data_IF_100025234148
#
_entry.id   IF_100025234148
#
_cell.length_a   1.000
_cell.length_b   1.000
_cell.length_c   1.000
_cell.angle_alpha   90.00
_cell.angle_beta   90.00
_cell.angle_gamma   90.00
#
_symmetry.space_group_name_H-M   'P 1'
#
loop_
_entity.id
_entity.type
_entity.pdbx_description
1 polymer ?
#
# COMPACT_ATOMS: atom_id res chain seq x y z
N UNK A 1 19.98 -24.77 -5.24
CA UNK A 1 19.99 -23.68 -6.16
C UNK A 1 18.51 -23.41 -6.63
N UNK A 2 18.02 -22.46 -6.20
CA UNK A 2 18.17 -21.07 -6.05
C UNK A 2 17.31 -20.44 -6.90
N UNK A 3 16.22 -20.34 -6.94
CA UNK A 3 14.76 -20.01 -7.57
C UNK A 3 13.76 -19.41 -6.30
N UNK A 4 14.01 -18.07 -5.87
CA UNK A 4 12.57 -17.14 -5.17
C UNK A 4 11.60 -17.38 -5.79
N UNK A 5 10.76 -18.29 -5.79
CA UNK A 5 9.55 -18.44 -6.20
C UNK A 5 8.54 -17.55 -5.92
N UNK A 6 8.59 -16.21 -6.63
CA UNK A 6 8.24 -15.17 -6.52
C UNK A 6 6.69 -14.94 -7.61
N UNK A 7 5.27 -14.70 -7.08
CA UNK A 7 4.38 -14.48 -7.43
C UNK A 7 3.62 -15.92 -7.01
N UNK A 8 3.43 -16.53 -5.97
CA UNK A 8 2.97 -17.86 -5.84
C UNK A 8 2.33 -17.36 -4.12
N UNK A 9 1.04 -17.72 -4.66
CA UNK A 9 -0.03 -17.54 -3.32
C UNK A 9 -0.77 -18.90 -3.23
N UNK A 10 -0.16 -19.81 -2.43
CA UNK A 10 -0.52 -21.21 -1.96
C UNK A 10 -2.13 -20.81 -1.73
N UNK A 11 -2.81 -22.22 -2.32
CA UNK A 11 -3.95 -22.72 -1.41
C UNK A 11 -3.67 -24.36 -1.35
N UNK A 12 -2.95 -24.73 -0.35
CA UNK A 12 -2.71 -26.20 0.18
C UNK A 12 -4.39 -26.77 0.73
N UNK A 13 -5.12 -27.69 -0.66
CA UNK A 13 -6.17 -28.23 -0.69
C UNK A 13 -5.99 -29.86 -0.53
N UNK A 14 -4.97 -30.43 0.02
CA UNK A 14 -4.78 -31.21 -0.21
C UNK A 14 -4.21 -32.06 1.45
N UNK A 15 -5.91 -32.81 1.42
CA UNK A 15 -5.75 -33.79 3.17
C UNK A 15 -5.03 -34.64 2.85
N UNK A 16 -3.49 -34.87 3.44
CA UNK A 16 -3.13 -35.29 3.93
C UNK A 16 -2.90 -35.71 5.43
N UNK A 17 -3.35 -36.78 5.85
CA UNK A 17 -3.02 -36.86 7.61
C UNK A 17 -1.82 -37.25 7.29
N UNK A 18 -0.67 -36.79 8.04
CA UNK A 18 0.31 -37.25 8.76
C UNK A 18 2.02 -36.24 8.45
N UNK A 19 2.18 -36.16 10.06
CA UNK A 19 3.29 -34.98 10.04
C UNK A 19 4.09 -35.01 9.45
N UNK A 20 4.69 -33.60 9.04
CA UNK A 20 5.76 -33.33 8.08
C UNK A 20 6.19 -31.62 8.18
N UNK A 21 6.98 -31.38 8.68
CA UNK A 21 7.07 -29.77 9.12
C UNK A 21 8.14 -29.56 8.29
N UNK A 22 7.48 -29.38 6.78
CA UNK A 22 9.02 -29.09 5.57
C UNK A 22 8.92 -27.17 6.15
N UNK A 23 10.55 -27.30 6.16
CA UNK A 23 10.89 -25.33 6.33
C UNK A 23 11.55 -24.87 5.66
N UNK A 24 11.09 -25.28 4.51
CA UNK A 24 11.28 -24.60 3.12
C UNK A 24 10.13 -23.75 2.57
N UNK A 25 8.84 -23.70 2.79
CA UNK A 25 7.46 -22.67 2.76
C UNK A 25 7.68 -21.52 3.11
N UNK A 26 8.54 -21.12 3.61
CA UNK A 26 8.53 -19.54 4.97
C UNK A 26 7.86 -18.20 3.35
N UNK A 27 8.36 -18.75 2.35
CA UNK A 27 8.28 -17.36 1.69
C UNK A 27 6.41 -17.12 0.98
N UNK A 28 5.18 -17.82 0.94
CA UNK A 28 4.04 -17.78 0.18
C UNK A 28 3.10 -18.54 0.93
N UNK A 29 3.42 -18.25 2.06
CA UNK A 29 2.01 -17.93 2.98
C UNK A 29 1.73 -16.38 3.39
N UNK A 30 2.10 -15.65 2.52
CA UNK A 30 2.13 -13.81 2.77
C UNK A 30 0.62 -13.84 2.26
N UNK A 31 0.02 -12.66 2.66
CA UNK A 31 -1.81 -12.08 2.32
C UNK A 31 -1.39 -10.53 1.33
N UNK A 32 -1.01 -10.64 -0.09
CA UNK A 32 -1.19 -9.69 -0.98
C UNK A 32 -2.76 -9.83 -0.89
N UNK A 33 -3.25 -8.55 -1.15
CA UNK A 33 -4.66 -8.06 -1.40
C UNK A 33 -4.95 -8.75 -2.12
N UNK A 34 -3.95 -9.05 -3.53
CA UNK A 34 -4.49 -10.06 -4.17
C UNK A 34 -5.07 -11.72 -4.02
N UNK A 35 -4.99 -11.97 -3.12
CA UNK A 35 -5.35 -13.14 -2.30
C UNK A 35 -6.98 -13.27 -2.29
N UNK A 36 -7.44 -12.04 -1.56
CA UNK A 36 -8.93 -11.93 -2.02
C UNK A 36 -9.80 -11.82 -2.95
N UNK A 37 -9.26 -12.26 -4.31
CA UNK A 37 -9.63 -12.19 -5.46
C UNK A 37 -10.06 -13.76 -5.65
N UNK A 38 -10.35 -14.36 -4.77
CA UNK A 38 -10.87 -15.88 -5.12
C UNK A 38 -12.09 -16.37 -3.70
N UNK A 39 -12.73 -16.99 -4.24
CA UNK A 39 -14.04 -17.36 -3.83
C UNK A 39 -14.68 -17.57 -3.10
N UNK A 40 -13.50 -17.82 -1.62
CA UNK A 40 -14.00 -18.24 -0.74
C UNK A 40 -13.12 -17.64 0.58
N UNK A 41 -13.76 -17.14 1.27
CA UNK A 41 -12.96 -15.92 2.27
C UNK A 41 -13.23 -16.10 3.76
N UNK A 42 -13.98 -16.85 4.25
CA UNK A 42 -14.82 -16.73 5.56
C UNK A 42 -14.61 -18.04 6.46
N UNK A 43 -14.21 -18.23 7.26
CA UNK A 43 -13.05 -17.16 7.73
C UNK A 43 -11.82 -17.04 6.96
N UNK A 44 -11.07 -15.66 6.76
CA UNK A 44 -10.45 -15.60 6.14
C UNK A 44 -9.21 -16.61 6.46
N UNK A 45 -8.22 -17.27 5.11
CA UNK A 45 -7.12 -18.17 4.88
C UNK A 45 -7.36 -19.75 5.38
N UNK A 46 -9.00 -20.03 5.84
CA UNK A 46 -9.23 -21.14 6.14
C UNK A 46 -9.60 -22.12 4.69
N UNK A 47 -8.98 -21.94 3.35
CA UNK A 47 -9.12 -22.22 2.01
C UNK A 47 -8.00 -22.52 1.76
N UNK A 48 -6.99 -21.82 2.63
CA UNK A 48 -5.25 -21.48 1.72
C UNK A 48 -4.39 -22.34 2.59
N UNK A 49 -5.11 -23.15 3.74
CA UNK A 49 -4.02 -23.97 4.46
C UNK A 49 -2.94 -22.64 5.79
N UNK A 50 -3.97 -21.28 5.90
CA UNK A 50 -3.25 -20.40 6.24
C UNK A 50 -4.08 -20.35 7.74
N UNK A 51 -3.08 -19.63 8.58
CA UNK A 51 -3.64 -19.09 10.25
C UNK A 51 -4.93 -18.80 10.09
N UNK A 52 -5.95 -18.91 10.30
CA UNK A 52 -7.20 -18.58 10.03
C UNK A 52 -7.74 -17.34 10.90
N UNK A 53 -8.33 -16.73 10.41
CA UNK A 53 -8.29 -15.27 10.93
C UNK A 53 -9.47 -15.20 11.85
N UNK A 54 -10.38 -15.07 12.82
CA UNK A 54 -11.23 -15.70 13.30
C UNK A 54 -11.96 -14.27 14.07
N UNK A 55 -10.89 -13.52 14.79
CA UNK A 55 -11.41 -11.91 15.17
C UNK A 55 -12.73 -11.77 16.14
N UNK A 56 -13.93 -11.30 15.61
CA UNK A 56 -15.10 -11.15 16.00
C UNK A 56 -15.69 -12.18 15.96
N UNK A 57 -16.71 -13.33 16.55
CA UNK A 57 -17.62 -14.31 15.72
C UNK A 57 -19.07 -13.38 15.27
N UNK A 58 -19.67 -13.83 14.25
CA UNK A 58 -20.85 -13.06 14.07
C UNK A 58 -22.13 -14.06 14.19
N UNK A 59 -23.13 -13.90 13.83
CA UNK A 59 -24.46 -14.78 13.58
C UNK A 59 -24.44 -15.22 12.01
N UNK A 60 -24.33 -16.77 12.05
CA UNK A 60 -23.65 -17.68 10.90
C UNK A 60 -22.91 -18.29 10.87
N UNK A 61 -21.97 -18.31 11.84
CA UNK A 61 -21.04 -18.92 11.84
C UNK A 61 -19.69 -17.44 10.62
N UNK A 62 -19.67 -16.61 10.69
CA UNK A 62 -19.21 -15.36 10.28
C UNK A 62 -17.95 -14.79 10.88
N UNK A 63 -16.97 -14.53 10.61
CA UNK A 63 -16.03 -13.72 11.33
C UNK A 63 -15.26 -12.44 10.86
N UNK A 64 -15.56 -11.25 11.61
CA UNK A 64 -14.76 -9.96 11.41
C UNK A 64 -13.39 -9.84 11.92
N UNK A 65 -12.48 -10.25 11.25
CA UNK A 65 -11.65 -11.31 10.88
C UNK A 65 -10.40 -9.84 11.68
N UNK A 66 -10.31 -8.53 11.25
CA UNK A 66 -8.91 -8.03 11.21
C UNK A 66 -9.36 -6.55 11.97
N UNK A 67 -10.35 -6.42 12.75
CA UNK A 67 -10.86 -5.24 13.30
C UNK A 67 -9.55 -4.29 13.49
N UNK A 68 -8.42 -4.38 13.70
CA UNK A 68 -7.13 -4.14 14.06
C UNK A 68 -7.29 -3.15 13.02
N UNK A 69 -7.00 -3.48 11.25
CA UNK A 69 -6.87 -3.01 10.11
C UNK A 69 -7.80 -1.95 9.87
N UNK A 70 -9.03 -2.38 9.82
CA UNK A 70 -10.51 -1.63 10.05
C UNK A 70 -10.04 -0.36 10.43
N UNK A 71 -9.74 -0.22 12.45
CA UNK A 71 -10.17 1.10 12.84
C UNK A 71 -8.78 1.61 12.60
N UNK A 72 -7.11 1.27 12.52
CA UNK A 72 -6.29 1.99 11.80
C UNK A 72 -6.55 2.70 10.25
N UNK A 73 -7.23 1.98 8.93
CA UNK A 73 -7.33 2.32 8.44
C UNK A 73 -8.32 3.67 8.49
N UNK A 74 -9.64 3.24 9.22
CA UNK A 74 -10.30 4.70 9.60
C UNK A 74 -9.59 5.77 10.14
N UNK A 75 -8.65 5.51 11.08
CA UNK A 75 -7.81 6.55 11.60
C UNK A 75 -6.55 6.98 10.43
N UNK A 76 -6.12 5.93 9.29
CA UNK A 76 -5.25 6.98 8.12
C UNK A 76 -6.49 7.79 7.59
N UNK A 77 -7.52 7.01 7.23
CA UNK A 77 -8.30 8.30 6.20
C UNK A 77 -8.57 9.76 7.16
N UNK A 78 -8.49 9.88 8.16
CA UNK A 78 -8.95 11.09 9.29
C UNK A 78 -7.58 11.55 8.89
N UNK A 79 -6.45 10.87 9.48
CA UNK A 79 -5.17 11.69 9.19
C UNK A 79 -5.39 12.20 7.82
N UNK A 80 -5.12 11.93 7.20
CA UNK A 80 -4.79 12.05 5.28
C UNK A 80 -5.70 13.51 5.60
N UNK A 81 -6.86 13.30 5.46
CA UNK A 81 -7.83 14.17 5.61
C UNK A 81 -7.38 15.51 6.20
N UNK A 82 -6.66 15.28 7.29
CA UNK A 82 -6.43 16.19 7.46
C UNK A 82 -5.05 17.13 7.52
N UNK A 83 -4.32 16.03 6.85
CA UNK A 83 -3.15 16.66 6.45
C UNK A 83 -3.48 17.25 4.96
N UNK A 84 -4.03 17.08 4.00
CA UNK A 84 -4.87 17.70 2.94
C UNK A 84 -4.94 18.94 3.47
N UNK A 85 -5.76 19.14 4.42
CA UNK A 85 -6.39 20.57 5.28
C UNK A 85 -5.16 21.49 5.72
N UNK A 86 -3.93 21.11 5.89
CA UNK A 86 -2.87 21.46 6.30
C UNK A 86 -2.14 21.68 5.08
N UNK A 87 -2.02 20.62 4.09
CA UNK A 87 -1.19 21.66 3.46
C UNK A 87 -1.97 22.60 2.01
N UNK A 88 -3.28 22.63 2.32
CA UNK A 88 -4.39 24.17 1.73
C UNK A 88 -3.41 25.23 2.26
N UNK A 89 -3.37 25.35 3.38
CA UNK A 89 -2.86 26.30 4.38
C UNK A 89 -1.47 26.92 3.46
N UNK A 90 -0.40 26.16 3.07
CA UNK A 90 0.57 26.22 2.28
C UNK A 90 0.54 26.86 1.24
N UNK A 91 0.25 28.08 0.95
CA UNK A 91 -0.24 28.84 -0.39
C UNK A 91 1.28 28.98 -1.48
N UNK A 92 2.20 28.87 -0.79
CA UNK A 92 3.70 29.34 -1.07
C UNK A 92 4.50 27.79 -1.61
N UNK A 93 3.83 26.31 -1.16
CA UNK A 93 4.85 25.23 -0.72
C UNK A 93 4.55 24.86 -2.27
N UNK A 94 6.09 24.23 -2.69
CA UNK A 94 6.18 23.69 -4.09
C UNK A 94 5.73 22.45 -4.10
N UNK A 95 4.67 21.97 -4.78
CA UNK A 95 4.11 20.50 -5.00
C UNK A 95 3.31 20.47 -4.00
N UNK A 96 1.83 21.10 -3.56
CA UNK A 96 1.25 21.39 -3.30
C UNK A 96 -0.28 20.68 -3.74
N UNK A 97 -0.48 20.69 -4.29
CA UNK A 97 -2.04 19.98 -5.41
C UNK A 97 -1.12 18.52 -5.98
N UNK A 98 -0.16 18.35 -5.89
CA UNK A 98 0.38 16.88 -6.25
C UNK A 98 0.69 16.06 -4.86
N UNK A 99 0.97 16.94 -3.75
CA UNK A 99 0.86 16.36 -2.35
C UNK A 99 -0.54 16.23 -1.97
N UNK A 100 -1.56 16.57 -2.41
CA UNK A 100 -3.31 16.54 -1.51
C UNK A 100 -3.41 15.60 -2.61
N UNK A 101 -3.11 15.36 -3.84
CA UNK A 101 -3.49 14.26 -5.08
C UNK A 101 -2.96 12.79 -4.30
N UNK A 102 -1.56 12.76 -3.65
CA UNK A 102 -1.04 11.47 -3.10
C UNK A 102 -2.03 11.29 -2.09
N UNK A 103 -2.09 12.33 -1.20
CA UNK A 103 -2.87 12.31 -0.05
C UNK A 103 -4.23 11.41 -0.29
N UNK A 104 -5.40 11.67 -1.14
CA UNK A 104 -6.16 11.49 -1.81
C UNK A 104 -6.27 9.86 -2.39
N UNK A 105 -5.41 9.80 -2.98
CA UNK A 105 -5.12 8.53 -3.86
C UNK A 105 -5.02 7.68 -2.17
N UNK A 106 -3.86 7.84 -1.07
CA UNK A 106 -3.93 6.88 -0.23
C UNK A 106 -5.02 6.92 0.89
N UNK A 107 -6.14 8.33 0.89
CA UNK A 107 -7.29 7.91 1.08
C UNK A 107 -8.31 6.76 0.29
N UNK A 108 -8.10 6.47 -0.86
CA UNK A 108 -8.69 5.37 -1.60
C UNK A 108 -7.98 4.16 -1.22
N UNK A 109 -6.93 3.79 -1.09
CA UNK A 109 -6.44 3.04 -0.48
C UNK A 109 -6.61 2.44 0.55
N UNK A 110 -6.95 3.04 1.54
CA UNK A 110 -7.61 3.27 3.17
C UNK A 110 -9.04 2.34 2.85
N UNK A 111 -9.82 3.35 2.04
CA UNK A 111 -10.65 3.04 1.86
C UNK A 111 -11.36 1.77 1.97
N UNK A 112 -10.36 1.01 0.75
CA UNK A 112 -10.73 -0.32 0.18
C UNK A 112 -9.99 -1.44 1.28
N UNK A 113 -9.02 -0.77 1.98
CA UNK A 113 -8.24 -1.61 2.74
C UNK A 113 -9.35 -1.98 4.20
N UNK A 114 -10.56 -1.62 4.14
CA UNK A 114 -11.09 -1.55 5.28
C UNK A 114 -11.95 -2.67 4.45
N UNK A 115 -12.53 -3.08 3.50
CA UNK A 115 -13.15 -3.94 2.70
C UNK A 115 -12.59 -4.88 1.79
N UNK A 116 -11.10 -5.19 2.47
CA UNK A 116 -10.09 -6.11 1.51
C UNK A 116 -9.82 -7.06 3.08
N UNK A 117 -8.82 -6.14 3.27
CA UNK A 117 -7.61 -6.52 4.40
C UNK A 117 -8.19 -6.59 5.87
N UNK A 118 -9.59 -5.73 6.37
CA UNK A 118 -10.76 -5.83 7.53
C UNK A 118 -10.99 -7.09 7.59
N UNK A 119 -11.31 -7.91 6.68
CA UNK A 119 -11.69 -9.38 7.13
C UNK A 119 -13.57 -8.99 7.31
N UNK A 120 -14.27 -7.85 6.43
CA UNK A 120 -15.36 -8.03 6.92
C UNK A 120 -15.98 -8.94 6.00
N UNK A 121 -17.40 -9.72 6.75
CA UNK A 121 -18.28 -11.11 5.56
C UNK A 121 -18.87 -10.18 4.33
N UNK A 122 -18.35 -9.51 3.72
CA UNK A 122 -18.87 -9.21 2.24
C UNK A 122 -18.93 -10.43 1.62
N UNK A 123 -20.53 -9.59 0.57
CA UNK A 123 -20.55 -10.92 -0.65
C UNK A 123 -19.10 -10.88 -1.59
N UNK A 124 -18.98 -12.47 -1.66
CA UNK A 124 -17.66 -12.12 -3.37
C UNK A 124 -17.67 -11.80 -4.14
N UNK A 125 -19.00 -11.09 -4.62
CA UNK A 125 -18.13 -9.95 -6.01
C UNK A 125 -18.33 -8.67 -5.17
N UNK A 126 -18.69 -8.26 -4.28
CA UNK A 126 -18.34 -6.79 -3.28
C UNK A 126 -16.83 -7.19 -3.01
N UNK A 127 -16.77 -8.01 -2.61
CA UNK A 127 -15.16 -8.18 -1.95
C UNK A 127 -14.14 -8.38 -3.34
N UNK A 128 -14.31 -8.79 -4.32
CA UNK A 128 -13.20 -9.08 -5.62
C UNK A 128 -13.56 -7.88 -6.57
N UNK A 129 -14.66 -7.09 -6.00
CA UNK A 129 -14.49 -5.46 -6.80
C UNK A 129 -13.41 -4.56 -5.90
N UNK A 130 -13.84 -4.12 -4.83
CA UNK A 130 -12.97 -3.69 -3.82
C UNK A 130 -11.30 -4.09 -3.90
N UNK A 131 -11.32 -5.49 -3.91
CA UNK A 131 -9.63 -6.08 -4.56
C UNK A 131 -8.51 -5.78 -5.45
N UNK A 132 -9.99 -5.34 -6.59
CA UNK A 132 -9.49 -5.00 -7.31
C UNK A 132 -9.17 -3.65 -7.85
N UNK A 133 -10.37 -2.81 -6.86
CA UNK A 133 -9.80 -1.06 -7.04
C UNK A 133 -8.91 -1.30 -5.67
N UNK A 134 -8.50 -1.83 -4.96
CA UNK A 134 -7.52 -1.79 -4.23
C UNK A 134 -6.01 -1.56 -4.44
N UNK A 135 -5.99 -3.02 -5.37
CA UNK A 135 -4.78 -2.94 -6.47
C UNK A 135 -4.66 -1.59 -6.99
N UNK A 136 -5.34 -1.42 -7.69
CA UNK A 136 -5.12 -0.75 -8.82
C UNK A 136 -4.96 0.46 -8.26
N UNK A 137 -5.65 1.21 -6.57
CA UNK A 137 -5.19 2.75 -6.48
C UNK A 137 -3.55 2.34 -5.20
N UNK A 138 -3.51 1.41 -5.03
CA UNK A 138 -1.96 0.90 -4.51
C UNK A 138 -1.07 1.44 -5.68
N UNK A 139 -0.88 0.81 -7.03
CA UNK A 139 -0.37 1.09 -8.25
C UNK A 139 -0.42 2.65 -8.61
N UNK A 140 -1.17 3.21 -8.66
CA UNK A 140 -1.66 4.40 -9.31
C UNK A 140 -1.24 5.62 -7.95
N UNK A 141 -1.50 5.12 -7.00
CA UNK A 141 -1.01 6.22 -5.59
C UNK A 141 0.92 6.30 -5.53
N UNK A 142 1.22 4.85 -5.43
CA UNK A 142 2.76 5.27 -5.99
C UNK A 142 3.72 5.45 -7.14
N UNK A 143 2.71 5.35 -8.11
CA UNK A 143 2.99 6.18 -9.90
C UNK A 143 2.87 7.77 -9.24
N UNK A 144 1.68 8.64 -8.56
CA UNK A 144 1.85 10.06 -8.48
C UNK A 144 2.66 10.44 -7.67
N UNK A 145 3.14 9.56 -6.45
CA UNK A 145 4.19 9.52 -5.63
C UNK A 145 5.58 9.75 -6.02
N UNK A 146 6.12 8.88 -6.90
CA UNK A 146 7.07 9.15 -8.41
C UNK A 146 7.36 10.30 -8.67
N UNK A 147 5.64 10.25 -9.27
CA UNK A 147 5.73 12.20 -10.21
C UNK A 147 5.98 13.03 -9.30
N UNK A 148 5.93 13.25 -7.97
CA UNK A 148 5.65 13.91 -6.93
C UNK A 148 7.48 14.58 -6.90
N UNK A 149 8.33 13.89 -7.11
CA UNK A 149 9.51 13.46 -6.83
C UNK A 149 10.19 14.42 -8.45
N UNK A 150 9.70 14.19 -9.34
CA UNK A 150 10.33 14.65 -10.50
C UNK A 150 9.41 16.43 -10.79
N UNK A 151 8.17 16.76 -9.74
CA UNK A 151 8.31 18.35 -9.62
C UNK A 151 8.94 18.72 -8.79
N UNK A 152 9.86 18.50 -7.95
CA UNK A 152 10.74 18.48 -7.20
C UNK A 152 12.01 19.41 -7.61
N UNK A 153 12.38 18.31 -8.51
CA UNK A 153 13.33 18.98 -9.45
C UNK A 153 12.87 19.97 -10.59
N UNK A 154 11.75 20.70 -10.43
CA UNK A 154 11.59 21.77 -11.54
C UNK A 154 11.82 21.16 -12.77
N UNK A 155 11.38 19.56 -13.31
CA UNK A 155 11.44 19.11 -14.72
C UNK A 155 9.90 19.12 -15.26
N UNK A 156 9.28 19.07 -14.06
CA UNK A 156 7.60 19.57 -14.71
C UNK A 156 7.09 20.74 -13.65
N UNK A 157 6.55 21.48 -14.19
CA UNK A 157 6.05 22.90 -13.69
C UNK A 157 4.99 22.71 -12.88
N UNK A 158 5.71 23.09 -11.41
CA UNK A 158 4.43 22.51 -9.76
C UNK A 158 3.70 23.71 -10.30
N UNK A 159 2.06 23.03 -9.77
CA UNK A 159 1.10 24.16 -10.06
C UNK A 159 0.31 23.94 -10.88
N UNK A 160 0.74 23.85 -11.91
CA UNK A 160 0.23 24.31 -13.83
C UNK A 160 -0.80 23.30 -14.07
N UNK A 161 -2.36 23.94 -14.36
CA UNK A 161 -3.02 22.54 -14.30
C UNK A 161 -2.60 21.31 -15.69
N UNK A 162 -1.32 21.64 -16.40
CA UNK A 162 -0.49 20.77 -17.47
C UNK A 162 0.10 19.31 -16.23
N UNK A 163 1.13 20.33 -15.76
CA UNK A 163 1.17 19.14 -14.99
C UNK A 163 0.61 18.12 -14.15
N UNK A 164 -0.59 18.75 -13.06
CA UNK A 164 -1.66 17.92 -12.22
C UNK A 164 -2.38 17.39 -13.88
N UNK A 165 -2.66 18.24 -14.91
CA UNK A 165 -3.35 16.76 -15.53
C UNK A 165 -2.41 15.67 -16.01
N UNK A 166 -1.15 15.87 -16.78
CA UNK A 166 -0.36 14.35 -16.64
C UNK A 166 -0.11 13.43 -15.87
N UNK A 167 -0.11 14.10 -14.49
CA UNK A 167 0.58 13.30 -13.37
C UNK A 167 -1.49 12.66 -13.21
N UNK A 168 -1.98 12.95 -12.98
CA UNK A 168 -3.87 13.02 -12.78
C UNK A 168 -4.22 11.51 -13.87
N UNK A 169 -3.90 12.07 -15.49
CA UNK A 169 -4.15 11.36 -16.37
C UNK A 169 -3.12 10.11 -16.03
N UNK A 170 -2.29 10.29 -15.77
CA UNK A 170 -1.26 9.07 -16.52
C UNK A 170 -1.68 7.68 -15.20
N UNK A 171 -1.62 8.56 -13.71
CA UNK A 171 -2.66 7.71 -12.68
C UNK A 171 -3.74 6.97 -13.16
N UNK A 172 -4.18 8.09 -14.07
CA UNK A 172 -5.99 7.21 -14.26
C UNK A 172 -5.81 5.99 -15.09
N UNK A 173 -5.00 6.14 -16.13
CA UNK A 173 -4.40 5.17 -17.09
C UNK A 173 -3.88 3.67 -16.25
N UNK A 174 -3.03 3.82 -15.66
CA UNK A 174 -2.86 2.94 -14.37
C UNK A 174 -3.45 2.29 -13.46
N UNK A 175 -4.38 3.18 -12.99
CA UNK A 175 -5.64 2.60 -12.09
C UNK A 175 -6.76 1.57 -12.59
N UNK A 176 -7.13 2.33 -13.89
CA UNK A 176 -7.77 1.45 -15.42
C UNK A 176 -7.15 0.30 -15.89
N UNK A 177 -5.88 0.40 -15.63
CA UNK A 177 -5.31 -0.80 -16.25
C UNK A 177 -5.24 -1.89 -15.53
N UNK A 178 -4.82 -1.95 -14.34
CA UNK A 178 -4.39 -2.62 -13.32
C UNK A 178 -5.63 -3.51 -12.83
N UNK A 179 -6.85 -2.50 -12.81
CA UNK A 179 -8.01 -2.62 -11.91
C UNK A 179 -8.69 -3.67 -13.44
N UNK A 180 -9.06 -3.49 -14.39
CA UNK A 180 -9.19 -4.28 -15.63
C UNK A 180 -8.46 -5.57 -15.31
N UNK A 181 -7.40 -6.01 -15.19
CA UNK A 181 -6.64 -6.61 -15.32
C UNK A 181 -6.81 -7.69 -13.67
N UNK A 182 -7.06 -6.78 -12.93
CA UNK A 182 -7.64 -7.73 -11.66
C UNK A 182 -8.87 -7.74 -11.49
N UNK A 183 -10.27 -7.42 -11.77
CA UNK A 183 -11.22 -7.63 -12.64
C UNK A 183 -11.45 -9.12 -13.38
N UNK A 184 -10.74 -9.21 -14.28
CA UNK A 184 -10.56 -9.72 -15.36
C UNK A 184 -9.81 -11.39 -14.46
N UNK A 185 -9.30 -11.13 -13.47
CA UNK A 185 -8.50 -12.16 -12.95
C UNK A 185 -9.68 -13.18 -11.92
N UNK A 186 -10.56 -12.00 -11.33
CA UNK A 186 -11.43 -12.26 -10.15
C UNK A 186 -12.46 -13.04 -10.80
N UNK A 187 -13.05 -12.10 -11.74
CA UNK A 187 -14.12 -12.53 -12.61
C UNK A 187 -14.15 -13.51 -13.63
N UNK A 188 -13.01 -13.66 -14.34
CA UNK A 188 -12.86 -14.59 -14.94
C UNK A 188 -13.81 -14.57 -16.59
N UNK A 189 -13.59 -13.14 -17.11
CA UNK A 189 -14.42 -12.70 -17.87
C UNK A 189 -13.94 -12.75 -19.42
N UNK A 190 -12.58 -13.17 -19.35
CA UNK A 190 -11.88 -12.93 -21.19
C UNK A 190 -10.88 -14.61 -20.93
N UNK A 191 -10.85 -15.12 -19.41
CA UNK A 191 -9.88 -16.44 -19.80
C UNK A 191 -8.33 -15.47 -19.77
N UNK A 192 -8.34 -14.88 -19.75
CA UNK A 192 -6.70 -13.79 -20.54
C UNK A 192 -5.85 -13.98 -19.44
N UNK A 193 -6.44 -13.50 -18.16
CA UNK A 193 -5.20 -13.07 -17.11
C UNK A 193 -5.50 -14.36 -15.95
N UNK A 194 -6.28 -15.08 -16.47
CA UNK A 194 -6.47 -16.70 -15.32
C UNK A 194 -5.52 -16.50 -14.53
N UNK A 195 -5.29 -17.14 -13.47
CA UNK A 195 -4.14 -17.38 -12.68
C UNK A 195 -3.74 -19.06 -12.73
N UNK A 196 -2.48 -18.95 -13.51
CA UNK A 196 -2.07 -20.59 -13.58
C UNK A 196 -2.79 -21.93 -12.62
N UNK A 197 -4.11 -22.13 -13.52
CA UNK A 197 -5.17 -23.13 -12.92
C UNK A 197 -4.33 -24.77 -13.14
N UNK A 198 -3.37 -24.71 -13.78
CA UNK A 198 -2.35 -25.68 -14.74
C UNK A 198 -1.57 -26.17 -12.98
N UNK A 199 -1.61 -26.44 -11.89
CA UNK A 199 -0.88 -26.90 -10.95
C UNK A 199 -1.53 -26.29 -9.67
N UNK A 200 -0.58 -26.70 -8.36
CA UNK A 200 -1.18 -26.01 -6.79
C UNK A 200 -0.84 -24.44 -6.65
N UNK A 201 0.07 -24.26 -7.76
CA UNK A 201 0.36 -22.15 -7.65
C UNK A 201 -0.61 -21.48 -8.21
N UNK A 202 -1.47 -20.83 -7.41
CA UNK A 202 -1.84 -19.34 -8.06
C UNK A 202 -1.09 -18.51 -8.01
N UNK A 203 -0.43 -18.49 -9.39
CA UNK A 203 0.28 -17.69 -9.92
C UNK A 203 -0.36 -16.36 -11.07
N UNK A 204 -0.49 -15.53 -10.67
CA UNK A 204 -0.55 -14.45 -11.93
C UNK A 204 0.78 -13.28 -11.79
N UNK A 205 1.65 -13.32 -12.59
CA UNK A 205 2.55 -12.26 -12.98
C UNK A 205 2.33 -10.94 -13.45
N UNK A 206 1.34 -10.91 -13.82
CA UNK A 206 0.95 -9.62 -14.19
C UNK A 206 0.23 -8.71 -13.13
N UNK A 207 -0.55 -9.36 -12.21
CA UNK A 207 -0.71 -8.88 -10.97
C UNK A 207 0.55 -8.62 -9.95
N UNK A 208 1.21 -9.43 -9.60
CA UNK A 208 2.59 -9.48 -9.36
C UNK A 208 3.56 -8.17 -9.76
N UNK A 209 2.92 -8.17 -10.99
CA UNK A 209 4.04 -6.93 -11.22
C UNK A 209 3.69 -5.48 -11.02
N UNK A 210 2.37 -5.66 -11.00
CA UNK A 210 1.58 -4.19 -10.66
C UNK A 210 0.91 -3.93 -9.61
N UNK A 211 0.83 -4.71 -8.95
CA UNK A 211 0.95 -4.59 -7.22
C UNK A 211 2.36 -4.67 -6.76
N UNK A 212 3.53 -5.28 -6.97
CA UNK A 212 4.18 -5.69 -6.05
C UNK A 212 5.56 -4.82 -6.35
N UNK A 213 6.12 -5.20 -7.71
CA UNK A 213 6.97 -4.53 -8.32
C UNK A 213 7.26 -3.37 -8.70
N UNK A 214 6.26 -2.86 -9.30
CA UNK A 214 6.41 -1.71 -9.99
C UNK A 214 5.74 -0.55 -8.96
N UNK A 215 4.95 -1.05 -7.87
CA UNK A 215 5.56 0.24 -7.03
C UNK A 215 6.18 0.58 -6.22
N UNK A 216 7.01 -0.72 -6.02
CA UNK A 216 8.06 -0.84 -5.34
C UNK A 216 9.44 0.17 -5.95
N UNK A 217 9.67 -0.50 -7.47
CA UNK A 217 10.58 0.52 -8.11
C UNK A 217 9.69 2.13 -7.92
N UNK A 218 8.76 2.71 -8.27
CA UNK A 218 8.19 3.37 -7.86
C UNK A 218 8.78 4.05 -6.31
N UNK A 219 8.55 3.38 -5.77
CA UNK A 219 8.88 3.70 -4.34
C UNK A 219 10.28 4.24 -4.33
N UNK A 220 11.36 3.09 -4.76
CA UNK A 220 12.93 3.49 -4.51
C UNK A 220 13.27 4.69 -5.36
N UNK A 221 12.47 4.40 -6.92
CA UNK A 221 12.70 6.05 -7.35
C UNK A 221 12.55 7.74 -6.71
N UNK A 222 11.36 7.51 -6.46
CA UNK A 222 11.21 8.75 -5.14
C UNK A 222 12.06 8.92 -4.42
N UNK A 223 12.22 8.05 -3.43
CA UNK A 223 13.22 8.32 -2.18
C UNK A 223 14.61 8.30 -2.76
N UNK A 224 15.11 7.71 -4.01
CA UNK A 224 16.55 8.06 -4.75
C UNK A 224 16.46 9.54 -5.45
N UNK A 225 15.47 10.06 -6.24
CA UNK A 225 15.10 11.95 -6.44
C UNK A 225 15.07 12.23 -5.18
N UNK A 226 14.03 12.23 -4.34
CA UNK A 226 13.77 13.52 -3.40
C UNK A 226 15.79 12.97 -2.41
N UNK A 227 16.16 11.98 -2.10
CA UNK A 227 17.78 11.86 -1.48
C UNK A 227 18.64 13.22 -2.38
N UNK A 228 18.58 12.47 -3.45
CA UNK A 228 19.38 13.75 -4.69
C UNK A 228 18.86 15.07 -4.16
N UNK A 229 17.43 15.50 -4.20
CA UNK A 229 17.52 16.54 -4.31
C UNK A 229 17.63 17.17 -2.78
N UNK A 230 17.53 16.86 -1.58
CA UNK A 230 17.92 17.19 -0.19
C UNK A 230 19.46 17.36 -0.12
N UNK A 231 20.21 16.41 -0.69
CA UNK A 231 21.91 16.23 -0.41
C UNK A 231 22.38 16.95 -1.62
N UNK A 232 21.99 17.05 -2.49
CA UNK A 232 23.04 17.80 -3.25
C UNK A 232 22.30 19.03 -4.26
N UNK A 233 21.13 19.54 -3.45
CA UNK A 233 20.18 20.96 -4.61
C UNK A 233 20.47 21.58 -2.84
N UNK A 234 19.69 21.44 -2.41
CA UNK A 234 19.24 21.97 -0.75
C UNK A 234 20.31 22.08 0.17
N UNK A 235 21.15 20.94 0.20
CA UNK A 235 22.27 20.72 1.05
C UNK A 235 21.99 20.41 2.61
N UNK A 236 20.65 20.28 3.02
CA UNK A 236 20.22 20.13 4.40
C UNK A 236 19.84 18.67 4.42
N UNK A 237 20.32 18.30 5.97
CA UNK A 237 20.49 16.84 6.17
C UNK A 237 19.06 16.67 7.21
N UNK A 238 18.68 17.63 7.93
CA UNK A 238 17.02 17.19 8.72
C UNK A 238 16.43 16.93 7.64
N UNK A 239 15.43 17.44 6.26
CA UNK A 239 14.44 16.53 5.67
C UNK A 239 15.23 15.43 5.14
N UNK A 240 16.46 15.02 4.96
CA UNK A 240 17.07 13.75 5.03
C UNK A 240 16.63 12.55 6.01
N UNK A 241 16.29 12.72 7.34
CA UNK A 241 15.79 12.17 8.58
C UNK A 241 14.59 12.28 8.28
N UNK A 242 13.46 13.42 7.92
CA UNK A 242 12.01 12.29 7.79
C UNK A 242 12.17 11.83 6.43
N UNK A 243 12.73 12.35 5.52
CA UNK A 243 12.86 10.98 4.23
C UNK A 243 13.00 9.42 4.59
N UNK A 244 14.10 9.58 5.57
CA UNK A 244 15.06 7.99 5.91
C UNK A 244 14.14 7.33 6.75
N UNK A 245 13.57 7.95 7.78
CA UNK A 245 12.46 7.37 8.77
C UNK A 245 11.06 6.94 7.98
N UNK A 246 10.72 7.75 7.06
CA UNK A 246 9.13 6.94 6.48
C UNK A 246 9.78 6.20 5.45
N UNK A 247 10.76 6.03 4.82
CA UNK A 247 11.31 4.78 4.04
C UNK A 247 11.15 3.63 5.27
N UNK A 248 12.39 3.66 6.23
CA UNK A 248 12.57 2.81 7.15
C UNK A 248 10.77 2.04 7.63
N UNK A 249 10.35 2.85 8.36
CA UNK A 249 8.62 2.82 8.81
C UNK A 249 7.84 1.95 7.61
N UNK A 250 8.12 1.95 6.41
CA UNK A 250 7.57 1.15 5.58
C UNK A 250 7.70 0.10 5.06
N UNK A 251 9.31 0.04 5.49
CA UNK A 251 9.67 -1.20 4.97
C UNK A 251 9.49 -2.02 6.28
N UNK A 252 9.46 -1.09 7.22
CA UNK A 252 8.88 -2.08 8.76
C UNK A 252 7.89 -3.00 8.73
N UNK A 253 6.93 -2.42 7.75
CA UNK A 253 5.16 -2.91 7.38
C UNK A 253 5.23 -3.56 6.56
N UNK A 254 6.25 -3.57 5.49
CA UNK A 254 6.27 -4.49 4.88
C UNK A 254 6.98 -6.04 5.59
N UNK A 255 8.10 -6.18 6.33
CA UNK A 255 8.55 -7.19 7.10
C UNK A 255 7.55 -7.70 8.11
N UNK A 256 6.44 -6.56 8.77
CA UNK A 256 5.51 -7.37 9.69
C UNK A 256 4.02 -8.04 8.37
N UNK A 257 3.89 -7.61 7.12
CA UNK A 257 3.25 -8.72 6.70
C UNK A 257 3.78 -9.71 6.00
N UNK A 258 4.75 -9.71 5.48
CA UNK A 258 5.34 -11.09 4.64
C UNK A 258 6.38 -11.62 5.84
N UNK A 259 6.72 -11.35 6.43
CA UNK A 259 7.76 -12.37 7.00
C UNK A 259 6.79 -12.66 8.51
N UNK A 260 6.78 -11.83 9.16
CA UNK A 260 6.33 -12.17 11.08
C UNK A 260 4.27 -12.27 11.01
N UNK A 261 3.76 -12.08 9.55
CA UNK A 261 2.03 -12.33 9.64
C UNK A 261 1.72 -13.76 9.98
N UNK A 262 1.78 -14.61 9.70
CA UNK A 262 1.66 -15.79 10.13
C UNK A 262 1.95 -16.59 11.58
N UNK A 263 3.41 -15.93 11.99
CA UNK A 263 3.60 -16.02 13.56
C UNK A 263 2.93 -15.62 14.03
N UNK A 264 2.64 -14.35 14.08
CA UNK A 264 1.56 -13.35 14.98
C UNK A 264 0.31 -14.11 14.90
N UNK A 265 -0.29 -14.42 13.99
CA UNK A 265 -1.66 -15.22 13.71
C UNK A 265 -1.84 -16.40 14.72
N UNK A 266 -0.25 -16.95 14.75
CA UNK A 266 -0.99 -18.49 15.54
C UNK A 266 -0.32 -18.02 16.72
N UNK A 267 0.56 -16.87 16.98
CA UNK A 267 0.95 -16.56 18.58
C UNK A 267 -0.62 -16.11 19.05
N UNK A 268 -1.47 -14.93 18.58
CA UNK A 268 -2.79 -14.48 18.74
C UNK A 268 -3.66 -15.23 18.83
N UNK A 269 -3.54 -16.33 18.44
CA UNK A 269 -4.68 -17.49 18.03
C UNK A 269 -5.70 -17.11 17.41
N UNK A 270 -5.56 -16.51 16.31
CA UNK A 270 -6.10 -15.61 14.80
C UNK A 270 -7.05 -14.74 15.06
N UNK A 271 -6.30 -13.93 16.09
CA UNK A 271 -7.01 -12.52 16.43
C UNK A 271 -6.33 -11.53 15.40
N UNK A 272 -5.16 -11.44 15.68
CA UNK A 272 -4.57 -10.59 14.93
C UNK A 272 -3.38 -11.25 13.95
N UNK A 273 -2.96 -10.37 12.94
CA UNK A 273 -1.76 -10.95 11.95
C UNK A 273 -1.33 -9.69 11.50
N UNK A 274 -0.31 -10.10 10.63
CA UNK A 274 0.75 -8.89 9.99
C UNK A 274 0.42 -7.39 9.47
N UNK A 275 -1.09 -7.63 8.84
CA UNK A 275 -1.67 -6.74 8.16
C UNK A 275 -1.83 -5.63 9.27
N UNK A 276 -2.59 -5.46 10.19
CA UNK A 276 -2.26 -4.37 11.34
C UNK A 276 -1.34 -3.31 11.27
N UNK A 277 -0.03 -4.42 11.51
CA UNK A 277 1.47 -3.62 11.38
C UNK A 277 1.20 -2.98 10.59
N UNK A 278 1.35 -3.22 9.42
CA UNK A 278 1.49 -2.81 8.46
C UNK A 278 0.48 -1.38 7.74
N UNK A 279 -0.61 -1.31 8.08
CA UNK A 279 -1.33 -0.29 8.15
C UNK A 279 -0.96 0.67 9.16
N UNK A 280 -0.50 0.36 10.48
CA UNK A 280 -0.20 1.37 11.44
C UNK A 280 1.48 2.16 10.65
N UNK A 281 2.24 1.28 10.19
CA UNK A 281 3.78 1.74 9.70
C UNK A 281 3.56 2.40 8.17
N UNK A 282 2.58 1.78 7.48
CA UNK A 282 2.34 2.47 6.44
C UNK A 282 2.01 3.94 6.76
N UNK A 283 1.07 4.18 7.42
CA UNK A 283 0.08 5.45 7.94
C UNK A 283 1.31 6.40 8.87
N UNK A 284 2.37 5.68 9.43
CA UNK A 284 3.43 6.50 9.99
C UNK A 284 4.20 6.82 8.77
N UNK A 285 4.76 5.85 8.15
CA UNK A 285 5.39 6.95 6.47
C UNK A 285 4.67 7.37 5.97
N UNK A 286 3.48 7.23 5.91
CA UNK A 286 2.89 8.68 5.29
C UNK A 286 3.08 10.06 5.79
N UNK A 287 2.79 9.70 7.19
CA UNK A 287 2.72 11.09 8.06
C UNK A 287 4.56 12.05 7.78
N UNK A 288 5.09 11.02 7.77
CA UNK A 288 6.75 11.58 7.60
C UNK A 288 6.94 11.48 6.36
N UNK A 289 6.63 11.08 5.15
CA UNK A 289 6.55 11.74 3.71
C UNK A 289 5.90 13.17 3.65
N UNK A 290 4.94 13.50 4.36
CA UNK A 290 4.33 14.76 4.51
C UNK A 290 5.04 16.11 5.54
N UNK A 291 5.66 15.02 6.18
CA UNK A 291 6.39 16.03 7.68
C UNK A 291 7.91 16.32 6.50
N UNK A 292 8.29 15.63 5.56
CA UNK A 292 9.62 15.66 4.58
C UNK A 292 9.04 16.77 3.88
N UNK A 293 8.04 16.14 3.26
CA UNK A 293 7.64 17.91 1.53
C UNK A 293 7.39 18.85 2.82
N UNK A 294 6.50 18.78 3.88
CA UNK A 294 6.69 20.41 4.85
C UNK A 294 7.55 21.22 5.03
N UNK A 295 8.71 20.19 5.71
CA UNK A 295 9.82 20.39 5.55
C UNK A 295 11.03 21.13 4.68
N UNK A 296 10.90 20.77 3.53
CA UNK A 296 11.67 21.46 2.18
C UNK A 296 10.78 22.25 1.41
N UNK A 297 9.80 22.83 2.10
CA UNK A 297 8.63 23.70 1.42
C UNK A 297 8.27 25.08 2.56
N UNK A 298 8.41 24.75 3.55
CA UNK A 298 8.40 26.19 4.93
C UNK A 298 9.94 26.40 4.50
N UNK A 299 9.49 27.89 4.54
CA UNK A 299 10.90 28.62 4.58
C UNK A 299 10.77 29.07 6.29
N UNK A 300 11.44 28.34 6.62
CA UNK A 300 12.19 29.01 8.44
C UNK A 300 13.67 29.56 7.89
N UNK A 301 13.42 30.30 6.95
CA UNK A 301 14.78 31.38 7.13
C UNK A 301 14.69 32.36 7.49
N UNK A 302 15.90 31.94 8.88
CA UNK A 302 15.68 33.26 9.79
C UNK A 302 15.69 34.79 9.06
N UNK A 303 14.15 34.91 9.04
CA UNK A 303 13.30 36.16 8.64
C UNK A 303 14.97 37.46 9.69
N UNK A 304 16.11 37.97 9.09
CA UNK A 304 16.70 38.93 9.29
C UNK A 304 15.97 39.69 10.48
N UNK A 305 16.13 39.43 11.97
CA UNK A 305 15.65 39.91 12.53
C UNK A 305 16.00 41.61 12.81
N UNK A 306 14.54 42.14 12.77
CA UNK A 306 14.88 43.31 11.99
C UNK A 306 16.10 44.26 12.63
N UNK A 307 16.99 44.84 12.06
CA UNK A 307 17.94 45.77 12.22
C UNK A 307 16.88 46.94 11.80
N UNK A 308 16.22 47.67 13.24
CA UNK A 308 15.78 49.01 13.39
C UNK A 308 16.52 49.82 12.56
N UNK A 309 16.09 50.35 11.30
CA UNK A 309 16.85 51.78 11.20
C UNK A 309 16.18 52.65 12.19
N UNK A 310 16.65 53.69 12.80
CA UNK A 310 16.35 54.39 13.33
C UNK A 310 15.60 55.21 14.56
#
# INVERSE_FOLDING_TARGET
MGSTQFGNFHADTDHTPLGGYDRTSVATRHYPSAMFLFAVNQPPNKAFDGCVLTGIDLSGGRNLSNLGSILLAFIAIVVSAVLIWRSDKKHAAVGRREMQLFLAGFIVIEICEIFTVGGIPLDDSVRKGFSAVHVAAITATCWILFLNALVGFQLLDDGTPASLGLIAASAVVLFIGTGYIALDTAFDWTGHFQPSVTGSDNRNIGLYVLYQLFPLICLVLFYSFEAVLVLRVLGEFRPMMYLSGAAVLFAIGQIFTYVISTHLCQASGGKINGALFETLFTLLAVVGLWTFWSSITEDDWPLPVGGGYN
#
